data_IF_082844985220
#
_entry.id   IF_082844985220
#
_cell.length_a   1.000
_cell.length_b   1.000
_cell.length_c   1.000
_cell.angle_alpha   90.00
_cell.angle_beta   90.00
_cell.angle_gamma   90.00
#
_symmetry.space_group_name_H-M   'P 1'
#
loop_
_entity.id
_entity.type
_entity.pdbx_description
1 polymer ?
#
# COMPACT_ATOMS: atom_id res chain seq x y z
N UNK A 1 14.22 -18.51 -22.77
CA UNK A 1 13.63 -18.96 -22.00
C UNK A 1 13.69 -17.52 -20.60
N UNK A 2 12.56 -17.67 -19.95
CA UNK A 2 12.22 -16.72 -19.00
C UNK A 2 11.80 -17.20 -17.71
N UNK A 3 12.29 -16.43 -16.48
CA UNK A 3 12.11 -17.49 -15.49
C UNK A 3 11.22 -16.22 -14.59
N UNK A 4 10.43 -16.68 -13.81
CA UNK A 4 9.81 -15.73 -13.21
C UNK A 4 9.48 -16.01 -11.43
N UNK A 5 9.87 -15.03 -10.67
CA UNK A 5 9.73 -15.45 -9.25
C UNK A 5 8.91 -14.88 -8.71
N UNK A 6 7.41 -15.22 -8.29
CA UNK A 6 6.43 -14.30 -7.36
C UNK A 6 6.78 -14.81 -5.96
N UNK A 7 7.06 -13.76 -4.76
CA UNK A 7 7.64 -14.12 -3.58
C UNK A 7 5.96 -14.48 -2.97
N UNK A 8 5.52 -15.36 -2.15
CA UNK A 8 4.39 -15.89 -1.62
C UNK A 8 4.20 -14.99 -0.86
N UNK A 9 4.66 -13.94 0.20
CA UNK A 9 4.66 -13.04 0.72
C UNK A 9 3.61 -11.71 0.65
N UNK A 10 3.28 -11.74 -1.19
CA UNK A 10 3.03 -10.63 -1.98
C UNK A 10 1.50 -11.07 -2.00
N UNK A 11 0.90 -12.03 -1.99
CA UNK A 11 -0.12 -13.08 -2.04
C UNK A 11 -0.67 -13.36 -1.22
N UNK A 12 -2.26 -12.45 -0.89
CA UNK A 12 -3.33 -12.79 -0.23
C UNK A 12 -3.67 -14.50 -0.33
N UNK A 13 -3.41 -15.63 0.73
CA UNK A 13 -4.56 -16.50 0.09
C UNK A 13 -4.43 -17.58 1.62
N UNK A 14 -5.39 -18.41 1.53
CA UNK A 14 -5.97 -18.90 3.05
C UNK A 14 -4.66 -19.67 3.83
N UNK A 15 -4.91 -20.11 4.52
CA UNK A 15 -3.85 -21.20 5.27
C UNK A 15 -5.13 -22.67 5.28
N UNK A 16 -4.55 -23.22 4.45
CA UNK A 16 -4.72 -24.75 3.87
C UNK A 16 -3.58 -25.12 3.45
N UNK A 17 -3.92 -26.99 3.58
CA UNK A 17 -2.74 -27.49 3.22
C UNK A 17 -2.54 -28.09 1.61
N UNK A 18 -3.40 -27.58 1.41
CA UNK A 18 -3.62 -27.67 -0.09
C UNK A 18 -4.30 -26.65 -0.90
N UNK A 19 -3.51 -25.87 -1.54
CA UNK A 19 -4.08 -24.49 -2.51
C UNK A 19 -4.45 -24.97 -4.03
N UNK A 20 -5.74 -24.35 -4.26
CA UNK A 20 -6.30 -24.48 -5.90
C UNK A 20 -6.10 -23.08 -6.06
N UNK A 21 -5.40 -23.26 -7.33
CA UNK A 21 -5.37 -21.80 -8.07
C UNK A 21 -5.48 -21.54 -9.78
N UNK A 22 -6.71 -20.29 -9.66
CA UNK A 22 -6.90 -20.42 -10.92
C UNK A 22 -5.37 -19.57 -11.46
N UNK A 23 -4.98 -19.77 -12.59
CA UNK A 23 -3.77 -19.35 -13.22
C UNK A 23 -4.10 -19.79 -14.53
N UNK A 24 -3.52 -18.26 -15.61
CA UNK A 24 -3.58 -18.30 -16.83
C UNK A 24 -1.94 -17.53 -17.30
N UNK A 25 -1.70 -18.13 -18.39
CA UNK A 25 -0.58 -17.35 -18.64
C UNK A 25 -0.25 -17.08 -20.29
N UNK A 26 -0.02 -15.46 -20.39
CA UNK A 26 -0.40 -15.31 -21.80
C UNK A 26 0.93 -14.73 -22.81
N UNK A 27 1.27 -15.09 -23.70
CA UNK A 27 2.29 -15.22 -24.89
C UNK A 27 1.87 -14.40 -26.00
N UNK A 28 2.56 -12.96 -26.58
CA UNK A 28 2.29 -12.14 -26.98
C UNK A 28 3.55 -12.68 -28.41
N UNK A 29 3.23 -12.72 -29.47
CA UNK A 29 3.83 -13.08 -30.76
C UNK A 29 3.82 -12.32 -31.96
N UNK A 30 4.47 -11.23 -31.51
CA UNK A 30 4.11 -9.82 -32.36
C UNK A 30 4.53 -9.77 -33.99
N UNK A 31 5.71 -11.43 -34.36
CA UNK A 31 6.11 -11.50 -35.68
C UNK A 31 4.38 -12.53 -36.34
N UNK A 32 3.82 -12.73 -35.46
CA UNK A 32 2.89 -13.41 -36.23
C UNK A 32 1.46 -12.55 -35.92
N UNK A 33 1.46 -11.39 -35.05
CA UNK A 33 0.35 -10.84 -34.53
C UNK A 33 -0.50 -11.72 -34.14
N UNK A 34 -0.39 -13.01 -33.04
CA UNK A 34 -0.88 -13.88 -32.44
C UNK A 34 -0.80 -13.76 -30.70
N UNK A 35 -1.85 -14.01 -30.18
CA UNK A 35 -2.39 -13.71 -28.68
C UNK A 35 -1.75 -15.32 -28.29
N UNK A 36 -1.48 -15.81 -27.46
CA UNK A 36 -1.48 -17.67 -27.04
C UNK A 36 -1.62 -17.61 -25.65
N UNK A 37 -2.80 -18.25 -24.90
CA UNK A 37 -3.02 -18.58 -23.99
C UNK A 37 -2.54 -20.01 -23.47
N UNK A 38 -2.18 -20.28 -21.77
CA UNK A 38 -2.31 -21.53 -21.82
C UNK A 38 -3.62 -22.34 -21.19
N UNK A 39 -4.66 -21.95 -20.53
CA UNK A 39 -5.85 -21.82 -21.07
C UNK A 39 -6.91 -21.56 -21.65
N UNK A 40 -7.70 -21.82 -22.75
CA UNK A 40 -8.22 -21.45 -23.59
C UNK A 40 -9.14 -20.49 -23.09
N UNK A 41 -9.15 -18.72 -23.21
CA UNK A 41 -9.68 -18.13 -23.69
C UNK A 41 -10.49 -17.44 -25.14
N UNK A 42 -11.31 -17.03 -24.89
CA UNK A 42 -12.54 -17.29 -26.25
C UNK A 42 -12.40 -15.60 -26.36
N UNK A 43 -11.97 -15.09 -27.79
CA UNK A 43 -11.90 -14.09 -28.86
C UNK A 43 -12.21 -12.80 -27.78
N UNK A 44 -13.66 -13.13 -27.62
CA UNK A 44 -14.54 -11.80 -26.43
C UNK A 44 -13.81 -11.42 -25.12
N UNK A 45 -12.76 -11.97 -25.03
CA UNK A 45 -12.29 -12.09 -23.50
C UNK A 45 -10.96 -11.63 -23.15
N UNK A 46 -10.29 -11.32 -22.19
CA UNK A 46 -9.20 -11.01 -22.02
C UNK A 46 -8.51 -12.08 -20.83
N UNK A 47 -6.99 -11.93 -20.68
CA UNK A 47 -6.80 -12.82 -19.80
C UNK A 47 -7.29 -12.54 -18.49
N UNK A 48 -7.56 -10.83 -17.93
CA UNK A 48 -8.15 -10.70 -16.88
C UNK A 48 -9.34 -11.16 -16.53
N UNK A 49 -10.17 -12.10 -17.09
CA UNK A 49 -11.38 -12.94 -17.10
C UNK A 49 -10.92 -14.27 -15.78
N UNK A 50 -10.72 -13.89 -14.62
CA UNK A 50 -10.41 -14.95 -13.78
C UNK A 50 -11.20 -16.77 -14.04
N UNK A 51 -12.32 -16.33 -14.47
CA UNK A 51 -13.32 -17.29 -14.21
C UNK A 51 -13.15 -18.36 -15.46
N UNK A 52 -12.30 -18.24 -16.54
CA UNK A 52 -11.69 -18.98 -17.76
C UNK A 52 -10.26 -19.00 -17.15
N UNK A 53 -9.80 -18.72 -16.12
CA UNK A 53 -7.77 -19.38 -16.33
C UNK A 53 -8.41 -20.86 -15.42
N UNK A 54 -7.16 -21.33 -15.95
CA UNK A 54 -6.85 -22.95 -15.91
C UNK A 54 -6.50 -23.32 -14.22
N UNK A 55 -6.95 -24.56 -13.78
CA UNK A 55 -6.96 -24.56 -12.31
C UNK A 55 -5.79 -25.30 -12.16
N UNK A 56 -4.44 -24.68 -11.23
CA UNK A 56 -3.52 -25.58 -10.84
C UNK A 56 -3.47 -25.92 -9.60
N UNK A 57 -3.11 -27.20 -9.38
CA UNK A 57 -3.01 -28.15 -8.09
C UNK A 57 -1.61 -28.21 -8.10
N UNK A 58 -1.71 -29.00 -6.73
CA UNK A 58 -0.50 -29.51 -6.14
C UNK A 58 0.41 -28.83 -5.56
N UNK A 59 -0.16 -27.39 -4.77
CA UNK A 59 0.65 -26.18 -4.70
C UNK A 59 0.25 -26.84 -2.95
N UNK A 60 1.55 -27.71 -2.11
CA UNK A 60 1.10 -27.96 -0.36
C UNK A 60 2.17 -26.93 0.11
N UNK A 61 2.28 -27.28 1.55
CA UNK A 61 2.43 -26.54 2.32
C UNK A 61 3.32 -25.06 2.13
N UNK A 62 2.66 -24.53 1.60
CA UNK A 62 3.14 -22.65 1.63
C UNK A 62 2.52 -22.19 2.48
N UNK A 63 3.65 -21.63 3.06
CA UNK A 63 3.33 -20.63 4.06
C UNK A 63 4.08 -19.22 4.59
N UNK A 64 3.04 -18.57 3.79
CA UNK A 64 2.89 -16.81 3.89
C UNK A 64 4.08 -16.04 4.62
N UNK A 65 4.32 -16.97 5.99
CA UNK A 65 4.70 -16.11 6.99
C UNK A 65 4.02 -15.34 8.08
N UNK A 66 5.18 -14.24 8.54
CA UNK A 66 4.16 -13.33 9.68
C UNK A 66 4.18 -11.56 8.77
N UNK A 67 2.86 -11.49 8.82
CA UNK A 67 2.74 -10.50 8.09
C UNK A 67 2.67 -9.19 8.98
N UNK A 68 3.69 -9.09 9.75
CA UNK A 68 3.91 -7.55 10.60
C UNK A 68 4.96 -6.64 9.27
N UNK A 69 4.28 -5.41 9.67
CA UNK A 69 4.73 -4.52 9.29
C UNK A 69 4.91 -3.52 10.39
N UNK A 70 6.15 -3.03 10.61
CA UNK A 70 6.32 -1.23 11.63
C UNK A 70 7.13 -0.47 10.88
N UNK A 71 6.43 0.81 11.21
CA UNK A 71 6.87 1.95 10.88
C UNK A 71 7.33 2.95 12.24
N UNK A 72 8.07 2.73 12.55
CA UNK A 72 8.40 4.20 13.50
C UNK A 72 8.73 5.66 13.13
N UNK A 73 8.26 6.50 13.47
CA UNK A 73 8.45 7.57 13.41
C UNK A 73 9.28 8.27 14.21
N UNK A 74 10.42 9.65 13.83
CA UNK A 74 10.59 10.15 15.05
C UNK A 74 10.60 11.76 14.37
N UNK A 75 10.54 12.89 14.98
CA UNK A 75 10.87 14.16 14.70
C UNK A 75 11.88 14.83 15.70
N UNK A 76 12.42 15.72 15.11
CA UNK A 76 13.69 16.35 15.47
C UNK A 76 13.24 18.00 15.53
N UNK A 77 13.15 19.00 16.79
CA UNK A 77 12.70 20.19 15.98
C UNK A 77 13.36 20.74 16.92
N UNK A 78 14.16 22.39 16.68
CA UNK A 78 14.56 23.52 17.52
C UNK A 78 13.81 24.54 17.31
N UNK A 79 13.10 25.63 18.67
CA UNK A 79 12.13 26.50 18.34
C UNK A 79 13.41 27.50 18.80
N UNK A 80 13.72 28.73 18.42
CA UNK A 80 14.96 29.60 18.60
C UNK A 80 13.77 31.14 18.48
N UNK A 81 12.90 31.06 19.43
CA UNK A 81 12.42 32.60 19.75
C UNK A 81 13.13 33.39 19.97
N UNK A 82 13.13 34.90 18.50
CA UNK A 82 13.87 35.75 18.41
C UNK A 82 13.11 36.70 18.72
N UNK A 83 12.50 36.85 20.07
CA UNK A 83 11.75 37.52 20.51
C UNK A 83 11.69 38.19 22.42
N UNK A 84 13.06 38.50 22.05
CA UNK A 84 13.63 38.95 23.51
C UNK A 84 14.92 39.30 23.48
N UNK A 85 15.20 40.85 23.27
CA UNK A 85 16.57 41.61 23.39
C UNK A 85 16.95 41.79 24.81
N UNK A 86 17.25 40.33 25.67
CA UNK A 86 18.15 40.26 26.81
C UNK A 86 19.09 39.30 26.63
N UNK A 87 20.30 39.89 26.61
CA UNK A 87 21.25 38.64 27.08
C UNK A 87 21.40 37.86 28.15
N UNK A 88 20.82 36.79 28.40
CA UNK A 88 21.14 35.91 29.01
C UNK A 88 20.40 34.68 28.98
N UNK A 89 21.67 33.87 28.91
CA UNK A 89 21.31 32.26 28.63
C UNK A 89 20.72 31.51 27.44
N UNK A 90 21.98 31.17 26.38
CA UNK A 90 21.58 29.85 25.38
C UNK A 90 21.12 28.79 26.02
N UNK A 91 19.90 28.90 26.57
CA UNK A 91 18.91 27.50 26.66
C UNK A 91 18.37 27.42 25.34
N UNK A 92 18.55 26.07 24.51
CA UNK A 92 17.77 26.08 23.77
C UNK A 92 16.51 25.06 24.32
N UNK A 93 15.65 25.96 24.70
CA UNK A 93 14.17 25.34 24.72
C UNK A 93 13.76 24.76 23.91
N UNK A 94 13.64 23.62 24.25
CA UNK A 94 13.09 22.45 23.40
C UNK A 94 13.78 21.92 22.36
N UNK A 95 14.59 21.28 21.82
CA UNK A 95 15.83 20.96 21.34
C UNK A 95 15.38 19.25 21.93
N UNK A 96 14.62 18.90 21.43
CA UNK A 96 14.25 17.65 22.31
C UNK A 96 13.28 16.80 20.60
N UNK A 97 13.66 15.85 20.83
CA UNK A 97 13.03 14.66 20.16
C UNK A 97 11.32 14.13 20.49
N UNK A 98 11.15 15.60 19.97
CA UNK A 98 9.63 15.65 21.38
C UNK A 98 8.53 15.28 20.26
N UNK A 99 8.59 14.63 19.60
CA UNK A 99 7.46 13.94 18.58
C UNK A 99 7.81 12.58 17.99
N UNK A 100 7.15 11.36 18.72
CA UNK A 100 7.83 10.09 17.77
C UNK A 100 6.37 9.44 17.66
N UNK A 101 6.23 8.55 16.68
CA UNK A 101 4.82 7.66 16.64
C UNK A 101 5.69 6.42 16.17
N UNK A 102 4.63 5.42 15.95
CA UNK A 102 4.65 3.77 15.31
C UNK A 102 3.30 3.65 14.64
N UNK A 103 3.52 2.81 13.87
CA UNK A 103 2.47 2.09 12.73
C UNK A 103 2.94 0.84 13.36
N UNK A 104 2.09 0.28 13.42
CA UNK A 104 2.01 -1.38 12.99
C UNK A 104 0.88 -1.84 12.64
N UNK A 105 0.91 -2.42 11.27
CA UNK A 105 0.05 -3.64 10.39
C UNK A 105 0.67 -4.70 11.05
N UNK A 106 -0.81 -6.03 11.54
CA UNK A 106 -0.76 -6.76 11.36
C UNK A 106 -1.60 -8.33 10.37
N UNK A 107 -1.19 -8.62 9.44
CA UNK A 107 -2.25 -9.60 9.05
C UNK A 107 -2.88 -10.70 10.06
N UNK A 108 -4.07 -10.86 10.79
CA UNK A 108 -4.35 -11.55 11.51
C UNK A 108 -4.62 -13.00 10.53
N UNK A 109 -5.54 -12.61 9.40
CA UNK A 109 -5.75 -13.76 8.19
C UNK A 109 -5.89 -13.32 6.61
N UNK A 110 -6.20 -13.79 5.75
CA UNK A 110 -5.62 -13.68 4.45
C UNK A 110 -6.76 -12.24 4.10
N UNK A 111 -7.88 -12.22 4.60
CA UNK A 111 -9.10 -11.25 4.55
C UNK A 111 -9.36 -10.39 5.46
N UNK A 112 -8.54 -10.46 6.94
CA UNK A 112 -8.15 -9.42 8.17
C UNK A 112 -6.94 -9.04 8.38
N UNK A 113 -7.16 -7.88 8.64
CA UNK A 113 -5.80 -7.13 8.84
C UNK A 113 -5.67 -6.17 10.24
N UNK A 114 -5.06 -6.02 10.94
CA UNK A 114 -4.99 -5.15 12.40
C UNK A 114 -4.08 -4.02 11.85
N UNK A 115 -4.44 -2.72 12.04
CA UNK A 115 -3.80 -1.53 12.22
C UNK A 115 -3.88 -0.95 13.28
N UNK A 116 -2.73 -0.39 14.24
CA UNK A 116 -2.50 -0.04 15.23
C UNK A 116 -1.76 1.21 14.72
N UNK A 117 -2.22 2.22 15.61
CA UNK A 117 -1.30 3.50 15.35
C UNK A 117 -0.83 3.96 16.57
N UNK A 118 0.04 4.46 17.06
CA UNK A 118 0.29 5.10 18.33
C UNK A 118 1.10 6.65 17.85
N UNK A 119 0.46 7.62 18.82
CA UNK A 119 0.61 8.94 18.87
C UNK A 119 0.92 9.25 17.18
N UNK A 120 -0.08 8.97 16.26
CA UNK A 120 0.36 9.85 15.03
C UNK A 120 -0.09 11.34 15.13
N UNK A 121 1.44 11.68 14.17
CA UNK A 121 1.07 12.87 14.12
C UNK A 121 0.27 13.53 12.67
N UNK A 122 -1.10 13.50 12.28
CA UNK A 122 -2.12 13.58 11.55
C UNK A 122 -1.57 15.52 11.04
N UNK A 123 -0.70 16.27 12.08
CA UNK A 123 -0.20 17.56 11.11
C UNK A 123 0.78 17.57 9.92
N UNK A 124 1.67 16.29 10.00
CA UNK A 124 2.56 16.28 8.81
C UNK A 124 2.37 15.19 7.44
N UNK A 125 0.70 15.10 7.66
CA UNK A 125 0.19 15.50 6.36
C UNK A 125 -0.06 16.64 5.08
N UNK A 126 1.36 17.10 4.73
CA UNK A 126 1.53 18.55 4.22
C UNK A 126 -0.21 19.35 4.48
N UNK A 127 -0.10 20.39 5.33
CA UNK A 127 -1.02 21.00 5.27
C UNK A 127 -0.92 22.31 4.55
N UNK A 128 0.29 22.50 3.67
CA UNK A 128 1.44 23.59 3.65
C UNK A 128 1.26 23.75 1.80
N UNK A 129 0.00 23.20 0.97
CA UNK A 129 -0.32 23.97 -0.12
C UNK A 129 -1.53 24.78 0.40
N UNK A 130 -1.19 25.97 0.48
CA UNK A 130 -2.18 27.29 0.14
C UNK A 130 -2.83 27.51 -1.24
N UNK A 131 -3.40 26.89 -1.41
CA UNK A 131 -4.45 26.86 -2.82
C UNK A 131 -5.17 27.59 -2.53
N UNK A 132 -5.02 29.10 -3.08
CA UNK A 132 -6.06 30.12 -3.10
C UNK A 132 -7.48 29.81 -4.31
N UNK A 133 -8.32 29.35 -3.73
CA UNK A 133 -9.26 29.13 -4.91
C UNK A 133 -10.19 30.16 -5.29
N UNK A 134 -9.84 30.60 -6.19
CA UNK A 134 -10.70 31.79 -6.94
C UNK A 134 -11.79 31.55 -7.31
N UNK A 135 -12.71 29.96 -7.41
CA UNK A 135 -13.74 29.45 -8.19
C UNK A 135 -14.59 29.07 -7.08
N UNK A 136 -15.75 28.42 -7.68
CA UNK A 136 -17.10 28.43 -7.00
C UNK A 136 -17.07 26.93 -6.54
N UNK A 137 -16.06 26.24 -7.20
CA UNK A 137 -16.53 24.73 -6.71
C UNK A 137 -15.26 24.74 -5.74
N UNK A 138 -15.57 24.01 -4.84
CA UNK A 138 -14.86 23.04 -3.44
C UNK A 138 -13.60 22.59 -4.13
N UNK A 139 -12.33 22.74 -3.23
CA UNK A 139 -11.12 22.35 -3.96
C UNK A 139 -11.31 20.73 -3.10
N UNK A 140 -10.89 20.08 -4.05
CA UNK A 140 -10.80 18.32 -3.77
C UNK A 140 -9.19 18.16 -3.60
N UNK A 141 -8.77 17.67 -1.76
CA UNK A 141 -7.31 17.27 -1.96
C UNK A 141 -7.35 15.73 -2.10
N UNK A 142 -6.25 15.10 -2.89
CA UNK A 142 -5.89 14.01 -2.89
C UNK A 142 -5.27 13.55 -1.27
N UNK A 143 -6.20 12.53 -0.63
CA UNK A 143 -6.15 11.40 0.34
C UNK A 143 -4.89 11.02 0.00
N UNK A 144 -3.75 11.62 0.93
CA UNK A 144 -2.34 11.31 0.75
C UNK A 144 -1.97 9.92 1.88
N UNK A 145 -2.91 9.61 3.05
CA UNK A 145 -2.70 8.79 3.76
C UNK A 145 -2.39 6.89 3.33
N UNK A 146 -1.49 6.44 3.77
CA UNK A 146 -1.54 5.04 2.87
C UNK A 146 -2.52 4.08 3.82
N UNK A 147 -3.02 5.06 5.05
CA UNK A 147 -3.85 4.18 5.80
C UNK A 147 -5.33 3.95 4.96
N UNK A 148 -5.93 5.29 4.40
CA UNK A 148 -6.92 5.49 3.24
C UNK A 148 -6.69 5.11 2.13
N UNK A 149 -5.94 4.77 1.74
CA UNK A 149 -5.46 4.59 0.25
C UNK A 149 -5.30 2.77 -0.08
N UNK A 150 -4.75 1.86 0.91
CA UNK A 150 -4.35 0.77 0.98
C UNK A 150 -5.91 -0.04 0.50
N UNK A 151 -7.02 0.50 0.81
CA UNK A 151 -7.87 -0.35 0.56
C UNK A 151 -9.23 0.76 -0.44
N UNK A 152 -8.87 1.68 -0.68
CA UNK A 152 -8.99 3.03 -1.75
C UNK A 152 -9.91 2.18 -3.21
N UNK A 153 -9.17 2.00 -4.11
CA UNK A 153 -9.48 0.91 -4.83
C UNK A 153 -10.22 -0.26 -4.63
N UNK A 154 -10.42 -1.07 -3.61
CA UNK A 154 -11.93 -2.02 -3.67
C UNK A 154 -13.45 -1.51 -3.62
N UNK A 155 -12.95 -0.36 -2.96
CA UNK A 155 -14.57 0.54 -2.93
C UNK A 155 -14.81 1.60 -4.48
N UNK A 156 -13.61 1.48 -5.43
CA UNK A 156 -14.01 2.06 -6.53
C UNK A 156 -14.97 1.27 -7.24
N UNK A 157 -16.27 1.27 -7.28
CA UNK A 157 -17.13 0.91 -8.04
C UNK A 157 -17.88 1.74 -9.32
N UNK A 158 -17.45 1.71 -10.34
CA UNK A 158 -18.04 2.26 -11.35
C UNK A 158 -17.21 3.92 -11.75
N UNK A 159 -16.08 3.93 -12.72
CA UNK A 159 -16.18 5.09 -13.95
C UNK A 159 -16.53 4.31 -15.38
#
# INVERSE_FOLDING_TARGET
>A
MAEIAIPMVTLRFPRTEEQVWGVNFMRNIRRKNEQVFWAPISKEYTLTRVSLAGTMTGIGAVNRGLDLRMTPYMLAGGRQDRATGTVAGGGLDGSGFNDYGLDVKYGVASGLNLDLTLNTDFAQVEVDEQQVNLTRFPLFFPEKRDFFLENAGMFNVGT
#
